data_IF_703413994199
#
_entry.id   IF_703413994199
#
_cell.length_a   1.000
_cell.length_b   1.000
_cell.length_c   1.000
_cell.angle_alpha   90.00
_cell.angle_beta   90.00
_cell.angle_gamma   90.00
#
_symmetry.space_group_name_H-M   'P 1'
#
loop_
_entity.id
_entity.type
_entity.pdbx_description
1 polymer ?
#
# COMPACT_ATOMS: atom_id res chain seq x y z
N UNK A 1 26.29 10.93 38.58
CA UNK A 1 26.42 11.48 37.56
C UNK A 1 25.57 10.82 36.50
N UNK A 2 24.07 11.24 36.77
CA UNK A 2 23.28 10.55 36.03
C UNK A 2 23.10 10.79 34.57
N UNK A 3 23.54 10.19 33.72
CA UNK A 3 23.23 10.53 32.56
C UNK A 3 22.05 9.70 31.84
N UNK A 4 21.13 10.77 31.80
CA UNK A 4 19.80 10.54 30.95
C UNK A 4 20.27 9.99 29.05
N UNK A 5 19.39 8.89 28.74
CA UNK A 5 19.32 8.23 27.78
C UNK A 5 18.20 9.24 27.21
N UNK A 6 18.24 10.03 26.32
CA UNK A 6 17.20 10.62 25.45
C UNK A 6 16.85 9.68 24.05
N UNK A 7 15.68 9.03 24.37
CA UNK A 7 15.04 8.27 23.42
C UNK A 7 15.17 9.08 21.94
N UNK A 8 16.57 8.66 20.92
CA UNK A 8 16.09 9.68 19.38
C UNK A 8 14.87 9.00 19.19
N UNK A 9 13.56 9.54 18.77
CA UNK A 9 13.31 9.58 17.37
C UNK A 9 13.71 9.57 16.57
N UNK A 10 13.63 8.38 15.66
CA UNK A 10 13.93 8.27 14.53
C UNK A 10 12.62 8.99 13.65
N UNK A 11 13.13 10.10 12.52
CA UNK A 11 12.29 10.84 12.18
C UNK A 11 12.67 10.05 11.23
N UNK A 12 10.94 9.01 10.71
CA UNK A 12 10.82 8.24 9.22
C UNK A 12 10.39 9.37 8.58
N UNK A 13 11.13 9.10 7.31
CA UNK A 13 10.95 9.76 6.08
C UNK A 13 9.73 9.73 5.59
N UNK A 14 9.05 10.65 5.09
CA UNK A 14 7.81 10.57 4.78
C UNK A 14 8.33 9.39 3.51
N UNK A 15 7.41 8.43 3.29
CA UNK A 15 7.37 7.34 2.20
C UNK A 15 7.48 8.40 1.24
N UNK A 16 8.28 7.96 0.32
CA UNK A 16 8.33 8.45 -1.09
C UNK A 16 7.03 7.82 -1.53
N UNK A 17 6.25 8.59 -1.89
CA UNK A 17 4.72 8.55 -3.18
C UNK A 17 5.43 7.93 -4.44
N UNK A 18 5.37 6.68 -4.33
CA UNK A 18 5.34 5.62 -5.75
C UNK A 18 4.83 5.77 -6.71
N UNK A 19 3.31 6.31 -6.30
CA UNK A 19 2.32 6.32 -7.27
C UNK A 19 2.98 7.51 -8.26
N UNK A 20 3.23 7.19 -9.49
CA UNK A 20 3.05 8.23 -10.74
C UNK A 20 2.06 8.44 -11.18
N UNK A 21 1.14 9.90 -11.14
CA UNK A 21 -0.02 10.47 -11.50
C UNK A 21 -0.21 9.91 -12.72
N UNK A 22 -1.00 9.14 -13.36
CA UNK A 22 -1.25 8.61 -15.09
C UNK A 22 -0.08 7.77 -15.86
N UNK A 23 0.66 7.01 -14.83
CA UNK A 23 1.29 5.86 -15.17
C UNK A 23 0.57 4.57 -16.29
N UNK A 24 -0.86 4.30 -15.51
CA UNK A 24 -1.25 3.48 -15.79
C UNK A 24 -2.39 3.96 -17.34
N UNK A 25 -2.39 3.64 -18.24
CA UNK A 25 -2.76 3.99 -19.72
C UNK A 25 -4.28 4.39 -19.54
N UNK A 26 -4.93 5.02 -20.26
CA UNK A 26 -6.64 5.15 -19.87
C UNK A 26 -7.08 4.11 -20.53
N UNK A 27 -6.63 3.26 -21.26
CA UNK A 27 -7.15 1.92 -22.01
C UNK A 27 -7.17 0.98 -20.74
N UNK A 28 -6.62 0.89 -19.55
CA UNK A 28 -5.92 -0.04 -18.17
C UNK A 28 -7.15 0.15 -17.12
N UNK A 29 -7.35 1.87 -16.95
CA UNK A 29 -7.95 2.02 -15.86
C UNK A 29 -8.88 2.04 -15.32
N UNK A 30 -10.30 1.18 -16.11
CA UNK A 30 -11.21 1.07 -15.74
C UNK A 30 -11.06 -0.53 -15.03
N UNK A 31 -10.43 -1.73 -15.84
CA UNK A 31 -9.72 -2.60 -15.51
C UNK A 31 -9.16 -2.26 -13.97
N UNK A 32 -8.25 -1.70 -14.06
CA UNK A 32 -7.41 -1.35 -12.81
C UNK A 32 -7.97 -0.87 -11.58
N UNK A 33 -9.20 -0.12 -11.74
CA UNK A 33 -9.96 0.38 -10.63
C UNK A 33 -10.82 -0.18 -9.99
N UNK A 34 -11.23 -1.58 -11.30
CA UNK A 34 -12.32 -2.74 -10.36
C UNK A 34 -11.53 -3.55 -9.74
N UNK A 35 -9.67 -3.48 -9.95
CA UNK A 35 -9.10 -4.49 -9.39
C UNK A 35 -8.68 -4.39 -8.62
N UNK A 36 -9.33 -2.60 -7.59
CA UNK A 36 -9.01 -1.81 -6.85
C UNK A 36 -9.99 -1.60 -5.77
N UNK A 37 -10.81 -2.11 -6.31
CA UNK A 37 -12.16 -1.90 -5.50
C UNK A 37 -12.39 -3.39 -4.89
N UNK A 38 -12.05 -4.29 -5.76
CA UNK A 38 -12.29 -5.53 -5.19
C UNK A 38 -11.02 -5.91 -3.92
N UNK A 39 -10.07 -5.64 -4.46
CA UNK A 39 -8.44 -6.07 -3.56
C UNK A 39 -9.32 -5.23 -1.80
N UNK A 40 -9.27 -3.95 -2.02
CA UNK A 40 -9.46 -3.18 -1.02
C UNK A 40 -10.77 -3.09 -0.28
N UNK A 41 -11.74 -3.35 -1.08
CA UNK A 41 -13.31 -3.31 -0.40
C UNK A 41 -14.10 -4.54 -0.08
N UNK A 42 -13.84 -5.54 -0.99
CA UNK A 42 -14.43 -6.36 -1.10
C UNK A 42 -13.71 -7.57 -0.91
N UNK A 43 -12.18 -7.99 -0.39
CA UNK A 43 -11.45 -9.12 -0.67
C UNK A 43 -10.95 -9.19 0.42
N UNK A 44 -10.78 -7.85 1.20
CA UNK A 44 -9.64 -7.33 2.38
C UNK A 44 -10.43 -8.69 3.97
N UNK A 45 -9.21 -9.21 4.30
CA UNK A 45 -9.87 -9.72 5.09
C UNK A 45 -9.76 -9.21 6.47
N UNK A 46 -8.60 -8.60 6.48
CA UNK A 46 -8.55 -7.29 7.89
C UNK A 46 -7.84 -6.08 7.03
N UNK A 47 -8.15 -5.28 7.41
CA UNK A 47 -7.15 -4.06 7.60
C UNK A 47 -6.87 -3.63 8.02
N UNK A 48 -5.94 -2.90 8.93
CA UNK A 48 -5.09 -2.18 10.04
C UNK A 48 -4.68 -1.02 9.59
N UNK A 49 -4.93 -0.06 10.28
CA UNK A 49 -3.95 1.43 10.36
C UNK A 49 -2.67 1.19 10.88
N UNK A 50 -1.68 1.71 9.85
CA UNK A 50 -0.60 2.20 10.16
C UNK A 50 0.18 3.64 9.99
N UNK A 51 1.26 4.09 10.66
CA UNK A 51 1.35 5.61 10.83
C UNK A 51 1.40 6.13 9.09
N UNK A 52 1.65 5.24 8.41
CA UNK A 52 1.81 5.88 7.10
C UNK A 52 1.08 5.19 6.19
N UNK A 53 -0.27 4.55 6.30
CA UNK A 53 -0.67 3.75 5.55
C UNK A 53 -2.01 2.26 6.28
N UNK A 54 -2.47 1.82 5.43
CA UNK A 54 -3.11 0.16 5.88
C UNK A 54 -2.28 -0.61 5.62
N UNK A 55 -2.28 -1.61 6.35
CA UNK A 55 -2.29 -2.84 5.82
C UNK A 55 -3.35 -3.84 6.01
N UNK A 56 -3.41 -4.52 4.93
CA UNK A 56 -3.92 -5.25 4.32
C UNK A 56 -3.70 -7.07 4.32
N UNK A 57 -4.40 -7.74 4.93
CA UNK A 57 -4.78 -9.07 4.94
C UNK A 57 -5.78 -9.77 3.75
N UNK A 58 -4.96 -10.59 2.89
CA UNK A 58 -5.43 -11.63 1.65
C UNK A 58 -5.83 -12.94 2.00
N UNK A 59 -7.02 -13.60 1.15
CA UNK A 59 -6.90 -15.08 1.49
C UNK A 59 -5.51 -15.41 -0.12
N UNK A 60 -4.70 -16.70 0.13
CA UNK A 60 -3.89 -16.65 -0.71
C UNK A 60 -4.27 -17.15 -2.18
N UNK A 61 -5.46 -17.57 -2.48
CA UNK A 61 -5.81 -17.61 -3.51
C UNK A 61 -5.56 -16.18 -4.55
N UNK A 62 -5.75 -14.99 -3.48
CA UNK A 62 -5.56 -13.58 -4.24
C UNK A 62 -4.41 -12.99 -4.58
N UNK A 63 -3.30 -13.65 -4.50
CA UNK A 63 -2.00 -13.73 -4.78
C UNK A 63 -2.24 -13.14 -5.90
N UNK A 64 -2.44 -13.30 -7.01
CA UNK A 64 -1.98 -13.03 -8.35
C UNK A 64 -2.57 -11.62 -8.50
N UNK A 65 -3.77 -10.96 -8.22
CA UNK A 65 -4.44 -10.05 -8.00
C UNK A 65 -3.89 -9.39 -7.43
N UNK A 66 -3.37 -9.55 -5.70
CA UNK A 66 -2.47 -8.37 -5.41
C UNK A 66 -0.89 -8.06 -5.95
N UNK A 67 -0.15 -8.96 -6.60
CA UNK A 67 0.89 -8.98 -7.34
C UNK A 67 0.93 -8.06 -8.48
N UNK A 68 -0.34 -8.34 -9.10
CA UNK A 68 -0.55 -7.31 -10.61
C UNK A 68 -1.18 -5.82 -10.02
N UNK A 69 -1.56 -5.60 -8.61
CA UNK A 69 -2.03 -4.46 -8.55
C UNK A 69 -0.73 -3.37 -8.20
N UNK A 70 0.26 -4.22 -7.30
CA UNK A 70 1.54 -3.83 -6.32
C UNK A 70 2.23 -3.53 -7.71
N UNK A 71 2.82 -4.38 -8.89
CA UNK A 71 2.95 -3.93 -10.17
C UNK A 71 3.00 -2.49 -10.87
N UNK A 72 1.02 -2.71 -10.98
CA UNK A 72 0.95 -1.25 -11.70
C UNK A 72 0.95 -0.39 -10.76
N UNK A 73 1.24 -0.31 -9.61
CA UNK A 73 1.84 1.05 -8.66
C UNK A 73 2.70 1.75 -8.51
N UNK A 74 3.99 0.61 -8.95
CA UNK A 74 5.23 0.42 -9.13
C UNK A 74 6.02 0.98 -10.85
N UNK A 75 4.87 1.72 -11.40
CA UNK A 75 5.20 2.39 -12.65
C UNK A 75 4.63 3.77 -12.40
#
# INVERSE_FOLDING_TARGET
MSKSTKAQSEVESPPTLVCVPGAIPASERPTHFALVTRLLRESGLERTDAPNGFIFRFNAEMFEDVARFVSNERR
#
